data_IF_643223196517
#
_entry.id   IF_643223196517
#
_cell.length_a   1.000
_cell.length_b   1.000
_cell.length_c   1.000
_cell.angle_alpha   90.00
_cell.angle_beta   90.00
_cell.angle_gamma   90.00
#
_symmetry.space_group_name_H-M   'P 1'
#
loop_
_entity.id
_entity.type
_entity.pdbx_description
1 polymer ?
#
# COMPACT_ATOMS: atom_id res chain seq x y z
N UNK A 1 3.46 21.94 8.21
CA UNK A 1 2.11 23.12 8.05
C UNK A 1 2.79 24.41 6.96
N UNK A 2 4.21 24.71 7.17
CA UNK A 2 4.51 25.25 6.27
C UNK A 2 4.22 25.15 5.00
N UNK A 3 4.26 23.97 4.42
CA UNK A 3 4.32 23.32 3.39
C UNK A 3 2.68 23.65 2.71
N UNK A 4 1.64 23.93 3.59
CA UNK A 4 0.58 24.21 2.85
C UNK A 4 0.05 25.65 2.77
N UNK A 5 0.97 26.71 3.14
CA UNK A 5 0.78 28.46 2.69
C UNK A 5 -0.38 28.74 3.53
N UNK A 6 -0.62 28.30 4.41
CA UNK A 6 -2.13 28.37 5.01
C UNK A 6 -1.91 28.81 6.66
N UNK A 7 -2.51 29.05 7.63
CA UNK A 7 -2.60 28.87 8.67
C UNK A 7 -3.74 27.64 9.60
N UNK A 8 -2.88 26.99 10.51
CA UNK A 8 -3.72 25.64 10.75
C UNK A 8 -5.01 26.15 10.94
N UNK A 9 -6.49 25.28 10.25
CA UNK A 9 -7.42 25.75 10.90
C UNK A 9 -7.68 25.84 11.99
N UNK A 10 -8.55 26.59 12.71
CA UNK A 10 -9.03 26.91 14.37
C UNK A 10 -9.40 25.77 15.04
N UNK A 11 -10.10 24.77 14.03
CA UNK A 11 -10.37 23.41 14.78
C UNK A 11 -9.18 22.63 14.74
N UNK A 12 -8.10 22.43 14.19
CA UNK A 12 -6.90 21.86 14.51
C UNK A 12 -5.65 22.50 15.45
N UNK A 13 -5.72 23.71 15.55
CA UNK A 13 -5.18 24.59 16.59
C UNK A 13 -5.69 24.17 17.80
N UNK A 14 -6.90 23.88 18.21
CA UNK A 14 -7.71 23.68 19.48
C UNK A 14 -7.33 22.56 20.06
N UNK A 15 -7.12 21.41 19.05
CA UNK A 15 -6.60 20.04 19.21
C UNK A 15 -4.98 19.81 20.05
N UNK A 16 -4.72 20.61 19.26
CA UNK A 16 -2.82 20.46 19.67
C UNK A 16 -2.99 20.96 20.63
N UNK A 17 -3.49 22.01 21.43
CA UNK A 17 -3.40 22.88 22.38
C UNK A 17 -3.64 22.09 23.72
N UNK A 18 -5.19 21.08 23.50
CA UNK A 18 -5.97 20.38 24.35
C UNK A 18 -5.37 19.16 24.47
N UNK A 19 -4.71 18.60 23.83
CA UNK A 19 -3.36 17.13 24.21
C UNK A 19 -2.30 17.50 25.18
N UNK A 20 -1.87 18.81 25.39
CA UNK A 20 -0.58 18.74 26.07
C UNK A 20 -1.63 18.75 27.91
N UNK A 21 -3.01 18.98 28.31
CA UNK A 21 -3.26 18.90 29.46
C UNK A 21 -4.26 18.31 29.40
N UNK A 22 -4.93 16.80 29.30
CA UNK A 22 -6.09 16.37 29.14
C UNK A 22 -5.18 15.20 29.96
N UNK A 23 -5.54 14.31 31.29
CA UNK A 23 -5.16 13.05 31.60
C UNK A 23 -6.17 12.27 30.04
N UNK A 24 -5.21 10.92 30.21
CA UNK A 24 -6.43 9.71 29.60
C UNK A 24 -7.80 9.89 29.84
N UNK A 25 -8.43 10.07 28.69
CA UNK A 25 -9.83 9.95 28.67
C UNK A 25 -10.04 8.37 28.25
N UNK A 26 -10.18 7.89 28.83
CA UNK A 26 -10.80 6.65 28.14
C UNK A 26 -12.08 6.95 27.72
N UNK A 27 -11.69 6.44 26.19
CA UNK A 27 -13.67 6.72 25.47
C UNK A 27 -14.81 5.96 26.03
N UNK A 28 -15.45 6.99 25.91
CA UNK A 28 -16.62 7.09 26.63
C UNK A 28 -17.78 6.00 25.24
N UNK A 29 -18.52 4.45 25.67
CA UNK A 29 -18.86 3.94 25.20
C UNK A 29 -18.51 3.13 23.49
N UNK A 30 -17.91 1.90 23.15
CA UNK A 30 -17.95 1.56 22.57
C UNK A 30 -18.91 0.90 21.55
N UNK A 31 -20.04 0.74 22.05
CA UNK A 31 -21.55 -0.23 21.95
C UNK A 31 -21.76 -0.12 20.74
N UNK A 32 -21.38 0.93 19.66
CA UNK A 32 -21.92 0.23 18.23
C UNK A 32 -21.11 0.50 17.18
N UNK A 33 -19.86 -0.28 17.23
CA UNK A 33 -18.69 -0.17 16.24
C UNK A 33 -19.22 -1.93 15.77
N UNK A 34 -19.28 -2.22 14.47
CA UNK A 34 -19.15 -3.57 13.55
C UNK A 34 -17.29 -3.42 14.00
N UNK A 35 -16.91 -4.60 14.47
CA UNK A 35 -15.58 -5.35 15.29
C UNK A 35 -14.66 -4.88 13.98
N UNK A 36 -13.93 -3.82 14.18
CA UNK A 36 -12.57 -3.86 13.16
C UNK A 36 -12.36 -4.72 12.31
N UNK A 37 -12.36 -4.99 11.35
CA UNK A 37 -11.79 -6.19 10.42
C UNK A 37 -10.39 -6.71 11.03
N UNK A 38 -10.28 -7.88 11.15
CA UNK A 38 -9.03 -8.92 11.79
C UNK A 38 -8.61 -9.66 11.08
N UNK A 39 -7.05 -9.79 10.23
CA UNK A 39 -6.51 -10.70 9.47
C UNK A 39 -6.87 -11.87 9.91
N UNK A 40 -7.16 -12.37 11.13
CA UNK A 40 -7.90 -13.86 11.59
C UNK A 40 -8.74 -14.46 10.56
N UNK A 41 -10.02 -13.22 10.47
CA UNK A 41 -11.00 -13.86 9.55
C UNK A 41 -10.50 -14.04 8.19
N UNK A 42 -9.29 -14.19 7.99
CA UNK A 42 -8.88 -14.48 6.66
C UNK A 42 -8.38 -16.21 6.67
N UNK A 43 -9.08 -16.85 6.73
CA UNK A 43 -9.33 -18.32 6.38
C UNK A 43 -7.95 -18.71 5.15
N UNK A 44 -6.96 -19.69 5.47
CA UNK A 44 -5.92 -19.95 4.40
C UNK A 44 -5.33 -18.91 3.57
N UNK A 45 -5.12 -18.65 2.89
CA UNK A 45 -4.61 -17.90 1.84
C UNK A 45 -3.02 -17.37 2.65
N UNK A 46 -2.28 -18.47 2.76
CA UNK A 46 -0.89 -18.02 3.68
C UNK A 46 0.27 -17.44 2.94
N UNK A 47 0.24 -17.84 1.69
CA UNK A 47 1.16 -16.30 0.66
C UNK A 47 0.59 -15.15 0.64
N UNK A 48 -0.85 -15.23 0.44
CA UNK A 48 -1.12 -13.55 0.23
C UNK A 48 -1.26 -12.34 1.39
N UNK A 49 -1.66 -13.64 2.71
CA UNK A 49 -1.42 -12.96 3.87
C UNK A 49 0.62 -12.84 4.03
N UNK A 50 1.32 -13.56 3.62
CA UNK A 50 2.55 -12.78 4.07
C UNK A 50 3.69 -11.84 3.11
N UNK A 51 2.44 -12.00 1.71
CA UNK A 51 2.73 -10.51 1.03
C UNK A 51 1.88 -9.58 2.07
N UNK A 52 1.16 -9.79 1.85
CA UNK A 52 0.03 -8.44 2.87
C UNK A 52 1.15 -7.64 4.20
N UNK A 53 1.90 -8.47 4.83
CA UNK A 53 2.79 -8.42 5.79
C UNK A 53 3.96 -7.69 5.59
N UNK A 54 4.57 -8.44 4.58
CA UNK A 54 5.55 -7.94 3.68
C UNK A 54 5.29 -6.31 2.81
N UNK A 55 4.44 -6.07 2.67
CA UNK A 55 4.13 -4.90 1.94
C UNK A 55 3.87 -4.07 2.82
N UNK A 56 3.31 -4.35 4.47
CA UNK A 56 3.18 -3.77 5.51
C UNK A 56 4.42 -3.20 6.04
N UNK A 57 5.23 -4.31 6.31
CA UNK A 57 6.90 -3.95 6.75
C UNK A 57 7.60 -3.12 6.36
N UNK A 58 7.84 -3.02 4.59
CA UNK A 58 8.40 -2.23 4.08
C UNK A 58 8.23 -1.23 2.96
N UNK A 59 6.68 -1.26 3.64
CA UNK A 59 5.89 0.24 2.91
C UNK A 59 5.37 0.05 1.15
N UNK A 60 5.76 -1.44 0.98
CA UNK A 60 5.21 -1.95 -0.62
C UNK A 60 3.73 -1.84 -1.10
N UNK A 61 4.08 -1.01 -1.93
CA UNK A 61 2.80 -1.44 -3.01
C UNK A 61 2.63 -2.86 -3.68
N UNK A 62 1.00 -3.29 -3.42
CA UNK A 62 0.60 -4.48 -3.75
C UNK A 62 -0.41 -4.64 -4.92
N UNK A 63 -0.11 -5.70 -5.86
CA UNK A 63 -1.03 -6.01 -6.78
C UNK A 63 -1.70 -7.33 -6.26
N UNK A 64 -2.79 -7.52 -6.02
CA UNK A 64 -3.19 -8.88 -5.62
C UNK A 64 -4.00 -9.61 -7.14
N UNK A 65 -3.83 -10.03 -7.63
CA UNK A 65 -4.45 -10.96 -8.75
C UNK A 65 -5.44 -12.62 -8.37
N UNK A 66 -6.36 -12.42 -8.64
CA UNK A 66 -7.45 -13.95 -8.40
C UNK A 66 -8.85 -13.70 -8.61
N UNK A 67 -9.60 -14.75 -9.44
CA UNK A 67 -11.23 -15.24 -9.48
C UNK A 67 -12.19 -14.05 -7.94
N UNK A 68 -13.05 -13.45 -9.12
CA UNK A 68 -13.76 -13.50 -8.15
C UNK A 68 -14.38 -13.66 -6.82
N UNK A 69 -14.86 -13.49 -5.63
CA UNK A 69 -14.82 -13.82 -4.44
C UNK A 69 -13.54 -14.58 -3.98
N UNK A 70 -11.88 -14.45 -4.15
CA UNK A 70 -11.36 -15.31 -3.91
C UNK A 70 -10.62 -14.48 -2.20
N UNK A 71 -11.55 -13.24 -2.21
CA UNK A 71 -10.79 -12.15 -0.77
C UNK A 71 -9.97 -11.44 -1.24
N UNK A 72 -10.05 -10.78 -2.14
CA UNK A 72 -9.20 -9.95 -2.41
C UNK A 72 -9.00 -8.62 -1.64
N UNK A 73 -10.30 -8.02 -1.70
CA UNK A 73 -11.12 -7.06 -0.95
C UNK A 73 -10.76 -7.15 0.30
N UNK A 74 -11.31 -8.60 1.18
CA UNK A 74 -11.28 -8.67 1.92
C UNK A 74 -9.76 -8.70 2.76
N UNK A 75 -8.66 -8.87 2.43
CA UNK A 75 -7.28 -9.10 2.38
C UNK A 75 -6.81 -7.46 2.76
N UNK A 76 -7.33 -6.74 1.46
CA UNK A 76 -6.99 -5.14 1.03
C UNK A 76 -6.91 -4.28 2.16
N UNK A 77 -8.22 -4.75 2.72
CA UNK A 77 -9.13 -3.79 3.55
C UNK A 77 -8.54 -4.41 5.32
N UNK A 78 -8.03 -5.73 5.26
CA UNK A 78 -7.23 -5.58 6.92
C UNK A 78 -5.81 -5.20 6.77
N UNK A 79 -5.52 -4.61 5.31
CA UNK A 79 -3.66 -4.07 5.66
C UNK A 79 -3.64 -2.77 6.74
N UNK A 80 -4.65 -1.62 6.57
CA UNK A 80 -4.46 -0.79 7.69
C UNK A 80 -3.91 -1.75 9.06
N UNK A 81 -5.25 -2.01 9.69
CA UNK A 81 -5.18 -3.45 11.30
C UNK A 81 -3.51 -4.23 11.38
N UNK A 82 -2.47 -4.24 10.63
CA UNK A 82 -1.14 -4.63 10.69
C UNK A 82 -0.50 -3.31 10.38
N UNK A 83 -0.99 -2.28 10.46
CA UNK A 83 0.32 -1.21 9.76
C UNK A 83 0.55 -0.58 11.37
N UNK A 84 1.41 -0.12 11.51
CA UNK A 84 1.69 0.54 12.88
C UNK A 84 0.62 2.00 13.02
N UNK A 85 0.38 2.79 14.27
CA UNK A 85 -0.26 3.94 14.23
C UNK A 85 0.30 5.32 13.83
N UNK A 86 -0.14 6.22 13.56
CA UNK A 86 0.49 7.22 13.26
C UNK A 86 1.52 8.22 14.30
N UNK A 87 2.43 8.37 13.68
CA UNK A 87 3.33 8.95 14.75
C UNK A 87 2.72 10.79 14.89
N UNK A 88 2.98 11.65 15.93
CA UNK A 88 2.11 12.75 16.33
C UNK A 88 2.25 13.83 14.80
N UNK A 89 3.05 13.86 14.20
CA UNK A 89 3.71 15.09 12.91
C UNK A 89 2.40 14.32 11.85
N UNK A 90 2.62 13.10 11.65
CA UNK A 90 1.63 12.54 10.47
C UNK A 90 0.21 12.43 11.17
N UNK A 91 -0.09 12.34 12.26
CA UNK A 91 -1.74 12.23 12.62
C UNK A 91 -1.96 13.74 12.43
N UNK A 92 -1.44 14.84 13.37
CA UNK A 92 -1.67 16.37 12.63
C UNK A 92 -2.14 16.42 11.34
N UNK A 93 -1.29 15.91 10.25
CA UNK A 93 -1.00 15.73 8.82
C UNK A 93 -2.27 15.39 8.32
N UNK A 94 -2.96 14.31 8.93
CA UNK A 94 -3.47 13.37 7.81
C UNK A 94 -4.75 14.20 8.57
N UNK A 95 -5.33 14.53 10.00
CA UNK A 95 -6.08 15.09 10.72
C UNK A 95 -6.64 16.45 9.87
N UNK A 96 -5.53 17.42 9.49
CA UNK A 96 -6.08 18.58 8.67
C UNK A 96 -6.09 18.48 7.37
N UNK A 97 -6.06 17.19 6.38
CA UNK A 97 -6.83 16.98 5.36
C UNK A 97 -7.41 16.74 5.55
N UNK A 98 -8.42 15.62 6.41
CA UNK A 98 -9.39 15.10 6.53
C UNK A 98 -10.05 16.28 7.02
N UNK A 99 -10.31 17.43 7.76
CA UNK A 99 -10.41 18.59 8.33
C UNK A 99 -11.21 19.36 7.08
N UNK A 100 -10.40 19.89 5.83
CA UNK A 100 -9.92 20.48 4.56
C UNK A 100 -11.35 19.74 3.75
N UNK A 101 -11.54 18.51 3.60
CA UNK A 101 -12.59 18.04 3.11
C UNK A 101 -13.72 17.70 3.72
N UNK A 102 -13.74 18.46 5.15
CA UNK A 102 -15.32 18.16 5.55
C UNK A 102 -15.44 17.03 6.26
N UNK A 103 -14.65 16.27 6.47
CA UNK A 103 -14.45 14.72 6.94
C UNK A 103 -14.38 14.47 8.70
N UNK A 104 -13.59 15.87 9.12
CA UNK A 104 -13.43 15.46 10.53
C UNK A 104 -14.21 15.25 11.28
N UNK A 105 -14.32 14.49 12.45
CA UNK A 105 -15.35 14.35 13.20
C UNK A 105 -14.54 14.76 14.67
N UNK A 106 -14.70 16.12 14.66
CA UNK A 106 -14.41 16.96 15.97
C UNK A 106 -14.28 16.38 17.61
N UNK A 107 -15.31 15.40 17.64
CA UNK A 107 -15.66 14.64 18.68
C UNK A 107 -14.38 13.57 18.96
N UNK A 108 -13.99 12.74 17.75
CA UNK A 108 -12.76 11.85 17.65
C UNK A 108 -11.36 12.16 17.79
N UNK A 109 -11.18 13.51 18.18
CA UNK A 109 -10.18 14.26 18.29
C UNK A 109 -8.96 13.96 16.89
N UNK A 110 -7.25 13.96 17.03
CA UNK A 110 -6.26 13.29 15.98
C UNK A 110 -6.90 11.99 15.21
N UNK A 111 -6.89 11.37 14.25
CA UNK A 111 -6.69 10.76 13.28
C UNK A 111 -5.47 10.24 13.31
N UNK A 112 -5.41 8.88 14.43
CA UNK A 112 -3.85 8.34 15.00
C UNK A 112 -4.20 6.99 14.19
N UNK A 113 -5.00 6.44 13.68
CA UNK A 113 -5.00 5.08 12.77
C UNK A 113 -4.88 5.52 11.39
N UNK A 114 -4.03 4.54 10.35
CA UNK A 114 -3.84 4.97 8.57
C UNK A 114 -4.97 4.83 8.39
N UNK A 115 -5.30 5.75 7.46
CA UNK A 115 -6.93 5.78 6.86
C UNK A 115 -6.71 4.75 5.71
N UNK A 116 -8.19 4.24 5.36
CA UNK A 116 -8.60 3.76 3.80
C UNK A 116 -9.41 4.22 3.11
N UNK A 117 -8.69 4.43 1.84
CA UNK A 117 -9.46 4.59 1.16
C UNK A 117 -10.04 3.99 -0.08
N UNK A 118 -11.36 3.56 -0.22
CA UNK A 118 -11.18 2.74 -1.45
C UNK A 118 -12.63 3.24 -2.59
N UNK A 119 -12.38 4.64 -3.37
CA UNK A 119 -13.15 4.65 -4.37
C UNK A 119 -13.47 3.33 -5.23
N UNK A 120 -14.92 4.07 -5.29
CA UNK A 120 -15.91 2.88 -6.51
C UNK A 120 -14.58 2.93 -8.29
N UNK A 121 -14.52 1.76 -8.77
CA UNK A 121 -14.33 2.36 -9.76
C UNK A 121 -14.46 2.96 -11.07
N UNK A 122 -16.17 3.58 -10.65
CA UNK A 122 -16.80 4.83 -11.83
C UNK A 122 -16.10 5.79 -11.04
N UNK A 123 -15.53 6.34 -9.90
CA UNK A 123 -14.64 7.51 -9.57
C UNK A 123 -14.23 8.13 -10.87
N UNK A 124 -14.52 9.80 -10.32
CA UNK A 124 -13.77 10.10 -11.37
C UNK A 124 -12.69 10.85 -11.03
N UNK A 125 -11.69 11.39 -12.17
CA UNK A 125 -10.37 12.03 -11.59
C UNK A 125 -10.39 12.77 -10.53
N UNK A 126 -11.64 13.65 -10.69
CA UNK A 126 -11.60 14.85 -9.62
C UNK A 126 -11.89 14.17 -8.14
N UNK A 127 -12.39 12.99 -8.27
CA UNK A 127 -12.50 12.62 -6.96
C UNK A 127 -11.70 11.76 -6.46
N UNK A 128 -10.70 11.15 -7.28
CA UNK A 128 -9.45 10.34 -7.10
C UNK A 128 -8.40 11.78 -6.45
N UNK A 129 -8.36 12.41 -7.44
CA UNK A 129 -6.62 13.28 -7.31
C UNK A 129 -7.05 14.45 -6.12
N UNK A 130 -8.79 15.20 -6.35
CA UNK A 130 -8.97 16.39 -5.90
C UNK A 130 -9.75 17.40 -7.14
N UNK A 131 -10.03 18.64 -6.49
CA UNK A 131 -10.46 19.13 -7.46
C UNK A 131 -11.50 19.94 -7.04
N UNK A 132 -12.80 20.73 -7.60
CA UNK A 132 -14.18 21.52 -7.31
C UNK A 132 -14.01 22.88 -7.98
N UNK A 133 -15.17 23.32 -7.97
CA UNK A 133 -15.06 25.10 -8.77
C UNK A 133 -14.54 25.94 -7.85
N UNK A 134 -14.18 26.03 -6.93
CA UNK A 134 -13.58 26.83 -6.22
C UNK A 134 -11.96 26.41 -5.46
N UNK A 135 -11.91 27.26 -4.52
CA UNK A 135 -10.99 26.49 -4.02
C UNK A 135 -10.73 24.86 -4.04
N UNK A 136 -9.26 24.47 -4.41
CA UNK A 136 -8.99 23.05 -4.83
C UNK A 136 -9.29 22.00 -3.65
N UNK A 137 -10.51 20.81 -3.53
CA UNK A 137 -9.98 20.65 -2.34
C UNK A 137 -9.82 19.00 -2.51
N UNK A 138 -8.93 18.23 -1.64
CA UNK A 138 -8.34 17.11 -1.63
C UNK A 138 -8.89 16.13 -2.05
N UNK A 139 -8.55 14.59 -3.00
CA UNK A 139 -9.20 13.79 -3.29
C UNK A 139 -8.74 12.49 -2.30
N UNK A 140 -9.69 11.58 -3.16
CA UNK A 140 -9.06 10.18 -2.26
C UNK A 140 -7.45 9.84 -1.76
N UNK A 141 -6.50 10.11 -2.56
CA UNK A 141 -5.06 9.72 -2.83
C UNK A 141 -4.39 11.09 -1.57
N UNK A 142 -4.86 12.30 -1.23
CA UNK A 142 -4.65 12.43 -0.29
C UNK A 142 -5.28 12.65 0.98
N UNK A 143 -6.46 11.88 1.00
CA UNK A 143 -7.48 11.34 2.35
C UNK A 143 -6.53 10.46 2.37
N UNK A 144 -5.80 9.29 1.81
CA UNK A 144 -5.33 8.09 1.81
C UNK A 144 -3.71 8.43 2.32
N UNK A 145 -3.24 9.60 2.63
CA UNK A 145 -2.07 10.27 3.14
C UNK A 145 -1.65 9.11 4.20
N UNK A 146 -0.50 8.65 4.33
CA UNK A 146 0.19 7.97 5.68
C UNK A 146 -0.30 6.54 5.84
N UNK A 147 -2.09 6.22 5.13
CA UNK A 147 -2.83 5.13 4.73
C UNK A 147 -2.80 4.37 3.87
N UNK A 148 -4.00 3.56 3.56
CA UNK A 148 -4.18 3.11 2.60
C UNK A 148 -5.07 3.30 1.48
N UNK A 149 -4.77 3.11 -0.08
CA UNK A 149 -5.37 3.36 -1.39
C UNK A 149 -6.24 2.31 -1.72
N UNK A 150 -6.98 1.46 -1.39
CA UNK A 150 -7.22 0.31 -2.64
C UNK A 150 -8.27 1.00 -3.97
N UNK A 151 -7.85 0.25 -4.96
CA UNK A 151 -8.69 0.44 -6.17
C UNK A 151 -8.96 -1.16 -6.01
N UNK A 152 -9.73 -1.74 -5.90
CA UNK A 152 -10.52 -2.69 -6.11
C UNK A 152 -11.37 -3.02 -7.72
N UNK A 153 -11.07 -4.06 -8.28
CA UNK A 153 -11.55 -4.49 -9.56
C UNK A 153 -10.54 -2.77 -11.04
N UNK A 154 -9.49 -2.78 -10.27
CA UNK A 154 -8.54 -2.01 -10.58
C UNK A 154 -8.32 -1.46 -12.19
N UNK A 155 -8.61 -3.03 -13.24
CA UNK A 155 -8.58 -2.49 -14.23
C UNK A 155 -10.28 -2.15 -15.18
N UNK A 156 -11.16 -2.12 -14.32
CA UNK A 156 -12.43 -1.17 -14.67
C UNK A 156 -12.07 0.54 -14.44
N UNK A 157 -11.21 0.85 -14.00
CA UNK A 157 -10.81 2.39 -13.66
C UNK A 157 -11.16 2.79 -15.13
N UNK A 158 -11.44 4.05 -15.39
CA UNK A 158 -10.71 4.72 -16.44
C UNK A 158 -9.46 4.87 -16.55
N UNK A 159 -8.38 4.73 -17.76
CA UNK A 159 -6.61 4.68 -17.65
C UNK A 159 -6.29 6.08 -17.51
N UNK A 160 -7.27 7.28 -17.54
CA UNK A 160 -7.11 8.64 -17.11
C UNK A 160 -6.74 9.04 -15.51
N UNK A 161 -7.68 8.04 -15.36
CA UNK A 161 -7.84 8.04 -13.41
C UNK A 161 -6.39 7.41 -13.17
N UNK A 162 -6.18 5.84 -13.52
CA UNK A 162 -5.05 5.36 -13.16
C UNK A 162 -3.64 5.97 -13.67
N UNK A 163 -3.57 6.51 -14.36
CA UNK A 163 -2.66 7.10 -14.90
C UNK A 163 -2.34 9.08 -14.14
N UNK A 164 -3.36 8.97 -13.35
CA UNK A 164 -2.66 10.44 -12.88
C UNK A 164 -1.94 10.41 -10.80
N UNK A 165 -2.58 8.55 -10.50
CA UNK A 165 -1.43 7.94 -9.67
C UNK A 165 -0.29 8.41 -9.68
N UNK A 166 0.27 8.30 -10.91
CA UNK A 166 1.44 7.86 -11.14
C UNK A 166 2.53 9.28 -10.87
N UNK A 167 2.29 10.78 -10.52
CA UNK A 167 2.58 11.31 -10.30
C UNK A 167 2.63 11.87 -8.07
N UNK A 168 1.25 11.27 -7.46
CA UNK A 168 1.40 11.18 -6.14
C UNK A 168 2.28 9.78 -5.99
N UNK A 169 2.42 9.00 -6.53
CA UNK A 169 3.83 7.74 -6.03
C UNK A 169 4.96 7.89 -6.63
N UNK A 170 5.30 8.58 -7.18
CA UNK A 170 6.54 9.17 -7.21
C UNK A 170 7.33 10.20 -6.40
N UNK A 171 6.15 11.61 -5.62
CA UNK A 171 6.72 12.65 -4.89
C UNK A 171 5.99 12.37 -3.73
N UNK A 172 4.92 11.72 -3.58
CA UNK A 172 4.12 11.98 -2.09
C UNK A 172 3.28 13.19 -2.16
N UNK A 173 2.79 13.90 -3.56
CA UNK A 173 2.17 14.54 -3.23
C UNK A 173 1.09 15.01 -4.52
N UNK A 174 0.48 15.66 -4.44
CA UNK A 174 -0.63 15.80 -5.80
C UNK A 174 -0.84 17.88 -5.76
N UNK A 175 -0.54 18.20 -6.67
CA UNK A 175 -0.65 19.69 -7.23
C UNK A 175 -2.02 19.73 -8.06
N UNK A 176 -2.95 21.14 -7.17
CA UNK A 176 -4.05 20.92 -7.90
C UNK A 176 -4.07 22.15 -8.29
N UNK A 177 -4.23 22.49 -9.90
CA UNK A 177 -4.46 23.75 -10.45
C UNK A 177 -5.65 24.09 -10.55
N UNK A 178 -6.31 25.07 -10.37
CA UNK A 178 -7.82 25.38 -11.18
C UNK A 178 -8.02 26.94 -11.11
N UNK A 179 -8.84 27.61 -11.72
CA UNK A 179 -9.24 28.76 -11.75
C UNK A 179 -9.22 29.80 -10.56
N UNK A 180 -9.93 29.17 -9.29
CA UNK A 180 -9.76 29.68 -8.06
C UNK A 180 -8.26 29.45 -7.41
N UNK A 181 -7.53 29.20 -7.82
CA UNK A 181 -6.45 28.48 -6.95
C UNK A 181 -5.66 27.80 -6.89
N UNK A 182 -4.24 27.91 -6.66
CA UNK A 182 -3.54 26.12 -6.88
C UNK A 182 -3.61 25.91 -5.55
N UNK A 183 -3.67 24.54 -5.52
CA UNK A 183 -3.60 23.79 -3.81
C UNK A 183 -2.37 22.37 -4.14
N UNK A 184 -1.59 22.37 -3.21
CA UNK A 184 -0.52 21.01 -3.18
C UNK A 184 -1.00 20.31 -1.65
N UNK A 185 -1.71 19.01 -1.82
CA UNK A 185 -1.87 18.06 -0.90
C UNK A 185 -0.72 17.03 -0.70
N UNK A 186 -0.36 16.80 0.75
CA UNK A 186 0.21 15.43 0.63
C UNK A 186 -0.21 14.17 0.28
N UNK A 187 0.09 13.51 -0.24
CA UNK A 187 -0.39 12.22 -1.03
C UNK A 187 0.37 10.71 -0.88
N UNK A 188 1.03 10.89 0.02
CA UNK A 188 2.08 9.42 0.29
C UNK A 188 1.34 7.94 0.86
N UNK A 189 0.69 7.47 0.29
CA UNK A 189 -0.18 6.51 1.00
C UNK A 189 0.72 5.01 0.06
N UNK A 190 -0.28 4.02 0.67
CA UNK A 190 0.27 2.84 0.38
C UNK A 190 -0.54 2.24 -0.79
N UNK A 191 -0.42 1.85 -2.09
CA UNK A 191 -1.11 1.53 -3.15
C UNK A 191 -1.70 -0.29 -3.02
N UNK A 192 -2.97 -0.58 -2.79
CA UNK A 192 -3.37 -1.88 -3.14
C UNK A 192 -3.96 -1.87 -4.50
N UNK A 193 -3.94 -2.37 -5.31
CA UNK A 193 -4.57 -2.78 -6.84
C UNK A 193 -5.07 -4.20 -6.24
N UNK A 194 -6.45 -4.55 -6.91
CA UNK A 194 -6.63 -5.83 -6.60
C UNK A 194 -7.36 -5.92 -7.84
N UNK A 195 -7.66 -7.07 -8.78
CA UNK A 195 -7.76 -7.29 -10.20
C UNK A 195 -8.25 -8.67 -10.38
N UNK A 196 -8.60 -9.01 -11.34
CA UNK A 196 -9.06 -10.27 -12.01
C UNK A 196 -8.12 -10.85 -12.78
N UNK A 197 -8.03 -12.07 -13.17
CA UNK A 197 -7.41 -12.72 -14.22
C UNK A 197 -7.78 -12.14 -15.32
N UNK A 198 -8.60 -11.88 -15.89
CA UNK A 198 -9.78 -11.57 -16.68
C UNK A 198 -10.59 -10.94 -17.39
N UNK A 199 -11.33 -10.31 -18.15
CA UNK A 199 -12.68 -10.28 -17.79
C UNK A 199 -13.58 -10.83 -17.66
N UNK A 200 -13.69 -12.14 -17.73
CA UNK A 200 -14.65 -13.26 -17.11
C UNK A 200 -14.51 -13.64 -15.67
N UNK A 201 -13.40 -13.13 -15.16
CA UNK A 201 -12.55 -13.67 -13.52
C UNK A 201 -12.11 -14.93 -13.44
N UNK A 202 -12.32 -15.77 -14.63
CA UNK A 202 -12.00 -17.52 -14.46
C UNK A 202 -10.51 -17.78 -15.27
N UNK A 203 -10.25 -16.93 -15.39
CA UNK A 203 -8.08 -17.45 -16.03
C UNK A 203 -7.51 -17.54 -15.27
N UNK A 204 -7.78 -18.72 -14.04
CA UNK A 204 -7.02 -18.97 -12.71
C UNK A 204 -6.81 -20.56 -13.09
N UNK A 205 -5.48 -20.86 -12.74
CA UNK A 205 -4.82 -22.05 -13.33
C UNK A 205 -4.27 -22.44 -14.34
N UNK A 206 -5.35 -23.54 -14.87
CA UNK A 206 -5.22 -24.21 -15.91
C UNK A 206 -6.36 -23.32 -17.74
N UNK A 207 -6.91 -22.43 -16.44
CA UNK A 207 -8.00 -21.72 -17.53
C UNK A 207 -9.21 -22.21 -17.68
N UNK A 208 -9.72 -23.27 -17.27
CA UNK A 208 -10.70 -24.44 -17.55
C UNK A 208 -12.03 -23.51 -16.73
N UNK A 209 -12.68 -23.02 -17.81
CA UNK A 209 -14.32 -21.91 -17.85
C UNK A 209 -14.33 -20.81 -18.02
N UNK A 210 -12.71 -20.64 -18.58
CA UNK A 210 -12.25 -18.89 -19.07
C UNK A 210 -12.37 -19.36 -20.86
N UNK A 211 -13.68 -17.97 -20.76
CA UNK A 211 -13.97 -17.73 -22.52
C UNK A 211 -12.69 -16.85 -23.24
N UNK A 212 -12.52 -16.21 -22.32
CA UNK A 212 -11.65 -15.26 -22.96
C UNK A 212 -10.53 -14.89 -23.93
N UNK A 213 -10.47 -14.58 -24.90
CA UNK A 213 -9.28 -14.74 -25.55
C UNK A 213 -7.87 -14.42 -25.58
N UNK A 214 -6.55 -14.53 -25.83
CA UNK A 214 -5.71 -14.09 -25.25
C UNK A 214 -5.76 -12.26 -25.51
N UNK A 215 -6.33 -12.00 -26.64
CA UNK A 215 -6.15 -10.66 -26.59
C UNK A 215 -7.11 -9.79 -25.63
N UNK A 216 -7.94 -10.28 -25.41
CA UNK A 216 -8.82 -9.78 -24.26
C UNK A 216 -8.16 -9.73 -22.74
N UNK A 217 -7.67 -10.86 -22.65
CA UNK A 217 -6.96 -10.34 -21.51
C UNK A 217 -6.03 -9.63 -21.52
N UNK A 218 -5.40 -9.52 -22.52
CA UNK A 218 -4.01 -8.45 -22.67
C UNK A 218 -4.74 -6.85 -22.83
N UNK A 219 -5.51 -6.81 -23.20
CA UNK A 219 -6.38 -5.42 -23.24
C UNK A 219 -7.23 -5.18 -21.68
N UNK A 220 -7.60 -6.32 -20.92
CA UNK A 220 -7.68 -6.42 -19.48
C UNK A 220 -6.32 -6.04 -19.18
N UNK A 221 -5.54 -5.91 -19.00
CA UNK A 221 -4.68 -5.88 -18.04
C UNK A 221 -3.70 -4.34 -19.16
N UNK A 222 -3.48 -4.81 -19.96
CA UNK A 222 -3.17 -3.14 -20.56
C UNK A 222 -3.79 -1.90 -19.94
N UNK A 223 -4.54 -1.76 -19.54
CA UNK A 223 -5.35 -1.15 -18.54
C UNK A 223 -4.62 -0.73 -17.33
N UNK A 224 -3.85 -1.32 -16.49
CA UNK A 224 -2.93 -1.19 -15.83
C UNK A 224 -1.57 -0.85 -16.54
N UNK A 225 -1.49 0.69 -16.75
CA UNK A 225 -0.05 0.91 -17.86
C UNK A 225 1.05 0.15 -17.12
N UNK A 226 2.28 -0.12 -18.07
CA UNK A 226 3.52 -0.48 -17.87
C UNK A 226 4.03 0.38 -16.96
N UNK A 227 3.92 1.56 -16.57
CA UNK A 227 4.74 3.29 -15.33
C UNK A 227 3.38 3.04 -14.23
N UNK A 228 2.48 2.38 -14.19
CA UNK A 228 1.84 2.12 -12.74
C UNK A 228 2.00 0.88 -12.23
N UNK A 229 2.46 -0.48 -13.02
CA UNK A 229 2.78 -1.36 -12.57
C UNK A 229 4.70 -1.70 -12.11
N UNK A 230 5.00 -0.92 -12.98
CA UNK A 230 6.40 -0.14 -12.70
C UNK A 230 6.51 0.41 -11.26
N UNK A 231 5.52 0.61 -10.31
CA UNK A 231 5.49 1.36 -8.89
C UNK A 231 5.01 -0.02 -7.89
N UNK A 232 4.55 -1.01 -8.66
CA UNK A 232 3.74 -1.76 -7.83
C UNK A 232 5.13 -2.75 -7.19
N UNK A 233 5.60 -3.23 -6.12
CA UNK A 233 6.71 -4.23 -6.09
C UNK A 233 6.33 -5.73 -5.55
N UNK A 234 5.11 -5.81 -4.82
CA UNK A 234 4.83 -7.01 -4.80
C UNK A 234 3.74 -7.28 -5.70
N UNK A 235 3.83 -8.55 -6.84
CA UNK A 235 2.43 -9.27 -7.11
C UNK A 235 2.19 -10.26 -7.01
N UNK A 236 0.74 -10.74 -6.34
CA UNK A 236 0.50 -12.11 -5.36
C UNK A 236 -0.79 -12.78 -6.24
N UNK A 237 -1.01 -13.68 -6.33
CA UNK A 237 -1.89 -14.83 -7.22
C UNK A 237 -2.83 -14.98 -5.82
N UNK A 238 -4.39 -14.53 -5.59
CA UNK A 238 -5.03 -15.13 -4.40
C UNK A 238 -5.49 -16.17 -5.36
N UNK A 239 -5.45 -17.55 -4.86
CA UNK A 239 -6.36 -18.17 -5.48
C UNK A 239 -8.00 -18.77 -4.38
N UNK A 240 -8.61 -19.04 -4.98
CA UNK A 240 -10.03 -19.72 -5.00
C UNK A 240 -9.73 -20.89 -3.56
N UNK A 241 -10.25 -20.25 -2.74
CA UNK A 241 -10.32 -21.01 -1.23
C UNK A 241 -11.17 -22.13 -1.51
N UNK A 242 -10.74 -23.70 -1.25
CA UNK A 242 -12.18 -24.87 -1.79
C UNK A 242 -12.57 -25.28 0.02
N UNK A 243 -13.51 -25.66 -0.23
CA UNK A 243 -14.60 -25.73 1.03
C UNK A 243 -14.20 -26.84 1.87
N UNK A 244 -12.91 -27.82 1.34
CA UNK A 244 -12.27 -28.51 2.02
C UNK A 244 -10.93 -27.73 2.63
N UNK A 245 -10.21 -27.01 2.31
CA UNK A 245 -9.45 -26.07 2.67
C UNK A 245 -10.34 -25.28 3.99
N UNK A 246 -11.43 -24.38 3.73
CA UNK A 246 -12.16 -23.46 5.19
C UNK A 246 -12.38 -24.61 5.88
N UNK A 247 -12.80 -25.97 5.93
CA UNK A 247 -12.63 -26.84 6.93
C UNK A 247 -12.23 -27.27 7.59
N UNK A 248 -10.96 -27.42 7.52
CA UNK A 248 -10.03 -27.67 7.68
C UNK A 248 -8.73 -26.82 8.16
N UNK A 249 -8.95 -25.35 7.55
CA UNK A 249 -8.18 -23.99 7.86
C UNK A 249 -8.08 -23.77 9.84
N UNK A 250 -7.37 -24.04 10.03
CA UNK A 250 -7.32 -23.13 11.06
C UNK A 250 -7.05 -22.02 11.41
N UNK A 251 -7.61 -20.99 12.56
CA UNK A 251 -7.92 -19.58 12.65
C UNK A 251 -6.21 -19.41 12.14
N UNK A 252 -6.77 -18.21 11.03
CA UNK A 252 -5.55 -17.54 11.05
C UNK A 252 -5.00 -16.42 11.82
N UNK A 253 -3.55 -15.97 12.22
CA UNK A 253 -2.96 -14.98 12.90
C UNK A 253 -3.57 -13.89 12.94
N UNK A 254 -3.83 -13.37 14.54
CA UNK A 254 -4.63 -12.12 14.62
C UNK A 254 -3.84 -10.81 13.87
N UNK A 255 -4.69 -9.88 13.72
CA UNK A 255 -3.96 -8.50 13.22
C UNK A 255 -3.09 -8.23 14.31
N UNK A 256 -3.32 -8.08 15.76
CA UNK A 256 -2.31 -8.29 16.75
C UNK A 256 -0.96 -8.53 16.59
N UNK A 257 -0.85 -10.00 16.18
CA UNK A 257 0.39 -10.71 16.13
C UNK A 257 1.22 -10.02 15.12
N UNK A 258 0.77 -9.96 13.79
CA UNK A 258 1.08 -9.47 12.25
C UNK A 258 1.47 -8.24 12.91
N UNK A 259 0.95 -7.17 13.24
CA UNK A 259 1.34 -5.87 13.43
C UNK A 259 2.34 -5.93 14.22
N UNK A 260 2.41 -7.05 15.32
CA UNK A 260 4.13 -6.44 16.10
C UNK A 260 5.09 -6.91 15.15
N UNK A 261 5.45 -8.09 14.12
CA UNK A 261 6.10 -8.25 13.48
C UNK A 261 6.77 -6.68 12.76
N UNK A 262 5.37 -6.38 12.26
CA UNK A 262 5.15 -5.39 11.58
C UNK A 262 6.16 -4.05 12.30
N UNK A 263 5.94 -4.13 13.27
CA UNK A 263 6.54 -3.14 13.83
C UNK A 263 7.49 -3.17 14.07
N UNK A 264 8.22 -4.31 14.92
CA UNK A 264 9.48 -4.75 14.90
C UNK A 264 9.90 -4.50 13.11
N UNK A 265 9.81 -4.63 12.26
CA UNK A 265 10.71 -4.79 11.22
C UNK A 265 11.13 -2.87 10.55
N UNK A 266 9.77 -2.22 10.80
CA UNK A 266 9.78 -1.22 10.89
C UNK A 266 10.99 -0.45 11.36
N UNK A 267 10.67 -0.64 12.87
CA UNK A 267 12.29 -0.32 14.00
C UNK A 267 13.48 -0.44 13.51
N UNK A 268 13.83 -2.04 13.24
CA UNK A 268 15.05 -2.31 12.35
C UNK A 268 15.39 -1.25 11.11
N UNK A 269 14.57 -1.44 9.77
CA UNK A 269 14.77 -0.51 8.94
C UNK A 269 14.76 0.85 9.42
N UNK A 270 14.27 1.45 10.21
CA UNK A 270 14.39 2.71 10.54
C UNK A 270 15.35 3.41 11.31
N UNK A 271 16.61 2.26 12.18
CA UNK A 271 17.04 2.13 12.16
C UNK A 271 18.59 2.06 11.56
N UNK A 272 18.84 1.59 10.72
CA UNK A 272 19.39 1.24 9.36
C UNK A 272 19.47 2.48 8.49
N UNK A 273 18.31 3.16 7.99
CA UNK A 273 18.01 4.32 7.55
C UNK A 273 18.10 5.77 8.35
N UNK A 274 18.66 5.73 9.62
CA UNK A 274 18.86 6.46 10.37
C UNK A 274 19.20 7.69 9.70
N UNK A 275 20.69 7.68 9.35
CA UNK A 275 21.44 8.71 8.85
C UNK A 275 20.85 9.05 7.08
N UNK A 276 19.62 8.70 6.88
CA UNK A 276 19.17 9.06 5.17
C UNK A 276 17.76 9.68 5.57
N UNK A 277 17.34 10.15 4.39
CA UNK A 277 15.98 10.98 4.51
C UNK A 277 14.82 9.92 4.30
N UNK A 278 15.14 8.51 4.46
CA UNK A 278 14.05 7.33 4.32
C UNK A 278 13.60 7.25 5.69
N UNK A 279 12.30 6.46 5.46
CA UNK A 279 11.95 5.72 7.14
C UNK A 279 11.59 4.17 6.79
N UNK A 280 11.30 4.26 5.35
CA UNK A 280 10.76 2.65 4.52
C UNK A 280 11.48 2.39 3.21
N UNK A 281 11.63 1.02 3.56
CA UNK A 281 12.46 0.49 2.44
C UNK A 281 11.77 0.56 0.95
N UNK A 282 10.77 0.78 0.87
CA UNK A 282 10.21 1.13 -0.37
C UNK A 282 10.39 2.77 -1.14
N UNK A 283 10.97 3.24 -0.04
CA UNK A 283 11.36 4.55 -0.01
C UNK A 283 13.02 4.89 -0.80
N UNK A 284 13.67 3.91 -0.36
CA UNK A 284 15.16 3.71 -0.75
C UNK A 284 15.62 4.15 -2.47
N UNK A 285 15.92 4.60 -2.68
CA UNK A 285 16.94 4.56 -4.14
C UNK A 285 17.44 3.34 -4.64
N UNK A 286 17.41 2.99 -6.18
CA UNK A 286 18.14 1.91 -6.70
C UNK A 286 19.87 2.04 -6.15
N UNK A 287 20.07 2.99 -6.78
CA UNK A 287 21.66 3.70 -6.76
C UNK A 287 21.99 3.60 -5.02
N UNK A 288 21.23 3.78 -4.18
CA UNK A 288 21.80 3.92 -2.86
C UNK A 288 21.46 1.71 -2.55
N UNK A 289 20.72 0.98 -2.70
CA UNK A 289 20.40 -0.02 -2.24
C UNK A 289 21.40 -0.65 -3.22
N UNK A 290 21.91 -0.81 -4.40
CA UNK A 290 23.04 -1.30 -4.75
C UNK A 290 24.32 -0.80 -4.70
N UNK A 291 24.78 0.10 -3.47
CA UNK A 291 25.96 0.53 -3.62
C UNK A 291 26.49 -0.05 -1.81
N UNK A 292 27.59 -0.09 -1.50
CA UNK A 292 28.23 -0.78 -0.42
C UNK A 292 27.70 0.17 0.64
N UNK A 293 26.81 1.41 0.94
CA UNK A 293 26.51 1.83 1.74
C UNK A 293 25.50 1.41 2.70
N UNK A 294 24.60 0.49 1.73
CA UNK A 294 23.45 -0.43 2.13
C UNK A 294 23.36 -1.60 2.97
N UNK A 295 24.48 -2.36 2.73
CA UNK A 295 25.28 -3.18 3.86
C UNK A 295 24.70 -4.34 2.95
N UNK A 296 24.57 -4.10 1.19
CA UNK A 296 23.91 -5.85 0.82
C UNK A 296 24.96 -6.10 0.59
N UNK A 297 24.75 -7.66 0.69
CA UNK A 297 26.15 -8.54 -0.08
C UNK A 297 26.17 -8.14 -1.51
N UNK A 298 27.47 -8.12 -1.93
CA UNK A 298 28.06 -7.87 -3.03
C UNK A 298 27.55 -9.01 -4.31
N UNK A 299 27.72 -10.28 -3.57
CA UNK A 299 27.29 -11.50 -4.03
C UNK A 299 26.20 -11.49 -4.40
N UNK A 300 25.14 -11.01 -4.25
CA UNK A 300 23.91 -10.90 -3.98
C UNK A 300 23.18 -9.49 -5.10
N UNK A 301 23.90 -8.93 -5.32
CA UNK A 301 23.80 -7.46 -6.48
C UNK A 301 24.46 -8.20 -7.63
N UNK A 302 25.77 -9.18 -7.55
CA UNK A 302 26.00 -9.28 -8.56
C UNK A 302 24.91 -10.52 -9.30
N UNK A 303 24.49 -11.13 -8.76
CA UNK A 303 23.43 -12.32 -9.01
C UNK A 303 22.70 -11.63 -10.02
N UNK A 304 22.11 -10.94 -9.06
CA UNK A 304 20.91 -9.76 -9.80
C UNK A 304 21.31 -9.44 -10.81
N UNK A 305 22.45 -8.56 -11.13
CA UNK A 305 22.56 -7.57 -12.22
C UNK A 305 23.07 -9.17 -13.80
N UNK A 306 23.79 -10.34 -13.10
CA UNK A 306 23.23 -11.54 -14.22
C UNK A 306 22.25 -11.52 -14.38
N UNK A 307 20.94 -11.31 -14.02
CA UNK A 307 19.83 -11.48 -14.25
C UNK A 307 19.49 -10.07 -14.98
N UNK A 308 20.14 -9.11 -14.74
CA UNK A 308 19.77 -7.96 -16.12
C UNK A 308 20.36 -8.28 -17.28
N UNK A 309 21.42 -8.83 -17.22
CA UNK A 309 22.13 -8.64 -18.57
C UNK A 309 21.42 -10.15 -19.68
N UNK A 310 20.79 -11.40 -18.63
CA UNK A 310 20.31 -12.17 -19.90
C UNK A 310 18.95 -11.10 -19.94
N UNK A 311 18.10 -10.12 -19.36
CA UNK A 311 16.96 -9.79 -19.95
C UNK A 311 16.12 -10.21 -18.96
N UNK A 312 16.11 -10.96 -17.92
CA UNK A 312 15.59 -11.63 -17.11
C UNK A 312 14.92 -10.81 -16.40
N UNK A 313 14.95 -9.64 -15.82
CA UNK A 313 14.92 -8.43 -15.00
C UNK A 313 15.55 -6.91 -15.59
N UNK A 314 14.24 -6.00 -15.52
CA UNK A 314 14.81 -4.81 -15.65
C UNK A 314 15.91 -4.38 -14.59
N UNK A 315 16.63 -3.04 -14.49
CA UNK A 315 17.43 -2.98 -13.44
C UNK A 315 16.93 -1.78 -12.20
N UNK A 316 15.18 -1.43 -12.57
CA UNK A 316 14.21 -1.23 -11.38
C UNK A 316 13.86 -2.22 -11.11
N UNK A 317 13.76 -3.44 -11.84
CA UNK A 317 13.40 -4.86 -10.98
C UNK A 317 14.34 -5.24 -9.90
N UNK A 318 15.37 -5.16 -10.48
CA UNK A 318 16.92 -5.44 -9.37
C UNK A 318 16.52 -4.41 -8.13
N UNK A 319 16.45 -3.71 -8.48
CA UNK A 319 15.90 -2.63 -7.14
C UNK A 319 15.14 -2.41 -6.27
N UNK A 320 13.90 -3.61 -6.68
CA UNK A 320 12.55 -3.79 -6.00
C UNK A 320 12.54 -5.15 -5.37
N UNK A 321 13.18 -6.14 -5.83
CA UNK A 321 14.09 -7.22 -5.42
C UNK A 321 15.21 -7.09 -4.06
N UNK A 322 16.03 -6.22 -4.35
CA UNK A 322 16.48 -6.09 -3.44
C UNK A 322 16.24 -4.88 -2.07
N UNK A 323 14.96 -4.28 -2.42
CA UNK A 323 14.18 -3.81 -1.57
C UNK A 323 12.89 -4.67 -0.31
N UNK A 324 12.61 -6.15 -0.93
CA UNK A 324 11.41 -6.68 -0.40
C UNK A 324 13.14 -7.96 -0.11
N UNK A 325 14.03 -8.12 -0.71
CA UNK A 325 15.06 -8.54 0.17
C UNK A 325 15.17 -8.25 1.99
N UNK A 326 15.67 -7.26 1.83
CA UNK A 326 15.95 -5.99 3.09
C UNK A 326 14.67 -6.10 4.23
N UNK A 327 13.10 -5.94 3.13
CA UNK A 327 12.10 -6.27 4.08
C UNK A 327 12.09 -7.48 4.65
N UNK A 328 12.29 -8.48 4.22
CA UNK A 328 12.31 -9.99 4.29
C UNK A 328 13.29 -9.99 5.64
N UNK A 329 14.14 -9.64 5.58
CA UNK A 329 15.47 -9.76 6.14
C UNK A 329 15.03 -8.94 7.79
N UNK A 330 14.57 -8.24 7.28
CA UNK A 330 14.16 -7.42 8.58
C UNK A 330 12.77 -7.46 9.56
N UNK A 331 11.68 -8.83 8.95
CA UNK A 331 10.59 -9.33 9.28
C UNK A 331 11.63 -10.18 10.09
N UNK A 332 12.62 -10.99 9.44
CA UNK A 332 13.16 -12.47 9.79
C UNK A 332 14.17 -11.88 11.16
N UNK A 333 14.36 -10.95 11.58
CA UNK A 333 15.20 -10.26 12.33
C UNK A 333 16.72 -10.45 11.93
N UNK A 334 17.32 -10.58 10.54
CA UNK A 334 18.18 -11.10 10.22
C UNK A 334 19.19 -9.41 10.05
N UNK A 335 20.43 -9.16 10.59
CA UNK A 335 21.41 -8.31 10.00
C UNK A 335 21.14 -8.06 8.65
N UNK A 336 21.32 -8.47 7.75
CA UNK A 336 21.12 -8.65 6.11
C UNK A 336 20.71 -9.30 5.64
N UNK A 337 20.19 -9.33 4.00
CA UNK A 337 19.73 -10.26 3.05
C UNK A 337 20.15 -11.46 3.10
N UNK A 338 20.21 -12.87 2.82
CA UNK A 338 20.64 -13.86 2.05
C UNK A 338 19.89 -14.07 0.79
N UNK A 339 20.71 -15.54 0.22
CA UNK A 339 19.84 -16.20 -0.57
C UNK A 339 18.52 -16.18 -0.05
N UNK A 340 17.89 -16.80 0.39
CA UNK A 340 16.26 -17.41 0.97
C UNK A 340 15.63 -16.03 0.77
N UNK A 341 16.21 -14.53 1.43
CA UNK A 341 15.30 -13.44 1.25
C UNK A 341 14.90 -13.12 0.18
N UNK A 342 16.64 -13.18 -0.62
CA UNK A 342 16.20 -12.77 -2.47
C UNK A 342 15.78 -13.61 -3.00
N UNK A 343 15.73 -14.86 -3.09
CA UNK A 343 13.97 -16.17 -3.59
C UNK A 343 13.14 -15.70 -3.27
N UNK A 344 12.67 -15.88 -2.02
CA UNK A 344 11.20 -15.09 -1.27
C UNK A 344 11.00 -13.98 -2.26
N UNK A 345 11.95 -12.64 -2.73
CA UNK A 345 11.50 -11.24 -2.56
C UNK A 345 11.40 -11.85 -4.45
N UNK A 346 11.84 -12.67 -5.04
CA UNK A 346 11.72 -12.69 -6.53
C UNK A 346 10.54 -13.69 -6.58
N UNK A 347 9.98 -14.61 -6.04
CA UNK A 347 8.85 -15.36 -5.85
C UNK A 347 7.81 -13.92 -5.68
N UNK A 348 7.79 -13.61 -5.20
CA UNK A 348 6.69 -12.15 -3.99
C UNK A 348 6.91 -11.43 -5.75
N UNK A 349 7.42 -11.16 -6.60
CA UNK A 349 7.39 -9.95 -7.64
C UNK A 349 6.72 -11.06 -9.26
N UNK A 350 7.12 -12.58 -9.34
CA UNK A 350 6.81 -12.92 -10.59
C UNK A 350 5.75 -13.69 -10.83
N UNK A 351 5.11 -13.80 -9.26
CA UNK A 351 3.75 -14.78 -9.24
C UNK A 351 2.29 -14.44 -9.64
N UNK A 352 2.44 -13.47 -10.91
CA UNK A 352 0.80 -12.92 -11.07
C UNK A 352 0.75 -12.21 -12.47
N UNK A 353 1.90 -11.74 -13.20
CA UNK A 353 1.56 -11.07 -14.27
C UNK A 353 2.29 -11.55 -15.58
N UNK A 354 1.88 -12.57 -15.92
CA UNK A 354 2.27 -13.08 -17.48
C UNK A 354 0.95 -13.57 -17.93
N UNK A 355 0.31 -12.97 -18.47
CA UNK A 355 -0.81 -13.32 -19.57
C UNK A 355 -0.52 -13.88 -20.48
#
# INVERSE_FOLDING_TARGET
IAALGGEVPAAVAGLVEGARGRRRHEPAGSADRAPAPDLADVVGQAGARHALEVAAAGGHHILLVGPPGAGKTMLAERLPSILPPLGPADAVTVTSIHSVAGLLDAERGLVTTPPLRSPHHTATRAAVIGGGSGMPRPGDVSLAHRGVLLLDEAPEFPSGVLDCLRQPLESGEVTIDRAGGRATYPAAFQLVLAANPCPCGRATGHGKGCTCTSLQRRRYFSRLSGPLLDRVDIQVEVGAVSAVELSRAAPGESSRTVAARVAAARRRAARRLESTPWSLMSQVPGSWIRSEASGTDPALVRRLMGALDRGDLSLRGVDRVLRLAWTLADLAGAAAPDPTHLGTALALRTRGARP
#
